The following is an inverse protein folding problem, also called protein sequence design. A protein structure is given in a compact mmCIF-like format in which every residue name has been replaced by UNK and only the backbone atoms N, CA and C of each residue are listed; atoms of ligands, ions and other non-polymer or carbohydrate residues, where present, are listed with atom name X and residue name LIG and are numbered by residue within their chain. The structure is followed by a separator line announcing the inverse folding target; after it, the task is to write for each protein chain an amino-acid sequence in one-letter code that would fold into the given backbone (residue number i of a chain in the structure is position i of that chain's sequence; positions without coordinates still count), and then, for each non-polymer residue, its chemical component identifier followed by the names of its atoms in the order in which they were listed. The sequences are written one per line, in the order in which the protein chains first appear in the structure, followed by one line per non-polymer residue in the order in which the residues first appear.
data_IF_329137715989
#
_entry.id   IF_329137715989
#
_cell.length_a   1.000
_cell.length_b   1.000
_cell.length_c   1.000
_cell.angle_alpha   90.00
_cell.angle_beta   90.00
_cell.angle_gamma   90.00
#
_symmetry.space_group_name_H-M   'P 1'
#
loop_
_entity.id
_entity.type
_entity.pdbx_description
1 polymer ?
#
# COMPACT_ATOMS: atom_id res chain seq x y z
N UNK A 1 -7.38 9.31 6.54
CA UNK A 1 -8.74 9.48 6.80
C UNK A 1 -8.91 11.13 6.35
N UNK A 2 -8.38 11.99 7.05
CA UNK A 2 -8.13 13.14 7.10
C UNK A 2 -7.18 14.10 6.17
N UNK A 3 -6.83 13.65 4.72
CA UNK A 3 -6.06 14.18 4.11
C UNK A 3 -6.92 14.77 2.84
N UNK A 4 -8.08 14.32 2.50
CA UNK A 4 -8.80 14.43 1.66
C UNK A 4 -10.05 15.17 1.75
N UNK A 5 -10.58 16.32 1.50
CA UNK A 5 -12.20 16.80 1.71
C UNK A 5 -13.22 16.31 1.71
N UNK A 6 -14.01 16.88 3.12
CA UNK A 6 -15.32 16.09 2.83
C UNK A 6 -15.98 15.84 1.81
N UNK A 7 -16.78 14.91 1.24
CA UNK A 7 -18.08 14.59 1.07
C UNK A 7 -19.26 16.29 0.52
N UNK A 8 -19.02 16.45 1.59
CA UNK A 8 -20.10 17.82 1.44
C UNK A 8 -19.45 18.98 0.59
N UNK A 9 -17.43 19.08 1.34
CA UNK A 9 -16.95 19.90 -0.03
C UNK A 9 -17.00 20.28 -1.32
N UNK A 10 -17.00 18.38 -1.75
CA UNK A 10 -17.32 18.21 -2.98
C UNK A 10 -18.63 18.67 -3.61
N UNK A 11 -19.86 18.40 -2.69
CA UNK A 11 -20.90 18.57 -3.25
C UNK A 11 -21.40 20.24 -3.59
N UNK A 12 -20.64 21.13 -2.44
CA UNK A 12 -20.55 22.46 -2.80
C UNK A 12 -20.20 22.60 -4.08
N UNK A 13 -18.77 22.57 -4.08
CA UNK A 13 -17.91 22.71 -5.20
C UNK A 13 -18.35 22.27 -6.42
N UNK A 14 -19.25 21.04 -6.50
CA UNK A 14 -20.09 20.98 -8.13
C UNK A 14 -20.91 21.65 -8.18
N UNK A 15 -21.87 21.43 -6.88
CA UNK A 15 -23.07 22.36 -7.17
C UNK A 15 -22.92 23.53 -7.31
N UNK A 16 -21.58 24.56 -7.17
CA UNK A 16 -21.87 26.10 -7.89
C UNK A 16 -20.98 25.82 -9.37
N UNK A 17 -21.00 24.60 -9.66
CA UNK A 17 -20.52 24.52 -11.03
C UNK A 17 -21.09 24.05 -12.18
N UNK A 18 -22.40 23.09 -11.72
CA UNK A 18 -23.00 22.84 -12.09
C UNK A 18 -24.49 23.19 -12.02
N UNK A 19 -24.92 24.03 -13.55
CA UNK A 19 -26.16 24.49 -13.77
C UNK A 19 -27.19 23.88 -13.01
N UNK A 20 -28.33 24.33 -12.34
CA UNK A 20 -29.10 24.23 -11.59
C UNK A 20 -30.45 22.50 -12.17
N UNK A 21 -30.47 22.66 -13.51
CA UNK A 21 -31.00 22.31 -13.90
C UNK A 21 -30.36 20.65 -14.66
N UNK A 22 -29.44 20.78 -14.07
CA UNK A 22 -28.95 18.93 -14.22
C UNK A 22 -28.93 17.99 -13.06
N UNK A 23 -30.02 17.63 -13.27
CA UNK A 23 -30.70 17.26 -11.69
C UNK A 23 -30.57 15.13 -11.99
N UNK A 24 -29.88 15.11 -13.27
CA UNK A 24 -29.52 13.56 -13.60
C UNK A 24 -28.22 13.41 -14.95
N UNK A 25 -27.76 12.04 -14.85
CA UNK A 25 -26.53 12.15 -15.77
C UNK A 25 -26.84 12.11 -17.21
N UNK A 26 -28.13 12.02 -17.56
CA UNK A 26 -28.69 12.74 -19.06
C UNK A 26 -28.54 14.28 -19.11
N UNK A 27 -28.96 15.17 -18.10
CA UNK A 27 -28.84 16.40 -18.37
C UNK A 27 -27.44 16.99 -17.73
N UNK A 28 -26.73 16.35 -17.41
CA UNK A 28 -25.53 16.25 -17.17
C UNK A 28 -24.49 16.18 -18.31
N UNK A 29 -24.99 14.91 -19.33
CA UNK A 29 -23.91 14.72 -20.51
C UNK A 29 -24.37 16.01 -21.51
N UNK A 30 -25.79 16.58 -21.52
CA UNK A 30 -25.97 17.48 -22.54
C UNK A 30 -25.77 18.99 -21.99
N UNK A 31 -25.32 19.12 -20.55
CA UNK A 31 -24.71 20.15 -20.35
C UNK A 31 -23.34 20.22 -20.43
N UNK A 32 -22.57 19.32 -20.37
CA UNK A 32 -21.75 19.30 -20.71
C UNK A 32 -21.19 19.28 -22.37
N UNK A 33 -21.93 18.79 -23.02
CA UNK A 33 -22.06 18.88 -24.95
C UNK A 33 -21.98 20.44 -25.02
N UNK A 34 -22.79 21.32 -24.67
CA UNK A 34 -23.36 22.78 -24.80
C UNK A 34 -21.96 23.40 -24.97
N UNK A 35 -21.13 23.40 -24.24
CA UNK A 35 -19.10 24.23 -23.76
C UNK A 35 -18.27 23.27 -23.74
N UNK A 36 -17.45 22.79 -24.03
CA UNK A 36 -16.04 22.15 -23.91
C UNK A 36 -15.37 22.67 -22.50
N UNK A 37 -15.64 24.07 -22.27
CA UNK A 37 -14.44 24.26 -21.41
C UNK A 37 -15.09 23.88 -20.08
N UNK A 38 -16.73 23.68 -19.62
CA UNK A 38 -17.32 23.03 -18.90
C UNK A 38 -16.45 22.02 -17.70
N UNK A 39 -16.33 20.80 -18.79
CA UNK A 39 -15.34 19.87 -18.48
C UNK A 39 -14.07 20.12 -17.68
N UNK A 40 -13.60 21.07 -18.04
CA UNK A 40 -12.29 21.88 -17.48
C UNK A 40 -12.83 22.00 -16.07
N UNK A 41 -13.71 22.93 -16.08
CA UNK A 41 -14.30 23.67 -14.68
C UNK A 41 -14.75 22.76 -13.32
N UNK A 42 -15.32 21.20 -14.01
CA UNK A 42 -15.28 20.40 -12.97
C UNK A 42 -13.84 19.61 -12.52
N UNK A 43 -13.12 19.99 -13.04
CA UNK A 43 -12.12 19.32 -12.65
C UNK A 43 -11.27 19.94 -11.68
N UNK A 44 -10.79 18.88 -10.13
CA UNK A 44 -10.40 19.55 -9.26
C UNK A 44 -9.55 19.21 -8.91
N UNK A 45 -8.50 20.36 -9.10
CA UNK A 45 -6.81 20.19 -9.26
C UNK A 45 -6.27 19.53 -7.42
N UNK A 46 -5.15 19.22 -7.18
CA UNK A 46 -4.81 18.71 -6.06
C UNK A 46 -5.02 19.20 -5.03
N UNK A 47 -4.70 20.59 -5.21
CA UNK A 47 -4.51 21.58 -4.03
C UNK A 47 -5.91 21.64 -3.07
N UNK A 48 -7.50 21.47 -4.47
CA UNK A 48 -8.74 21.55 -4.16
C UNK A 48 -9.40 20.36 -3.21
N UNK A 49 -8.32 19.32 -3.50
CA UNK A 49 -8.76 18.04 -2.74
C UNK A 49 -8.15 17.89 -1.70
N UNK A 50 -7.27 18.21 -1.34
CA UNK A 50 -6.66 18.33 -0.05
C UNK A 50 -6.37 19.03 1.12
N UNK A 51 -7.24 18.54 2.16
CA UNK A 51 -7.33 19.57 3.33
C UNK A 51 -5.86 19.82 4.12
N UNK A 52 -5.07 18.79 3.61
CA UNK A 52 -3.46 19.65 3.94
C UNK A 52 -2.56 18.53 3.24
N UNK A 53 -1.61 19.32 2.83
CA UNK A 53 -0.40 18.43 2.43
C UNK A 53 0.17 17.36 2.95
N UNK A 54 0.03 16.39 2.34
CA UNK A 54 0.50 15.01 2.94
C UNK A 54 1.83 15.26 3.75
N UNK A 55 2.19 16.23 3.43
CA UNK A 55 3.68 16.64 4.61
C UNK A 55 5.10 14.87 4.39
N UNK A 56 6.13 15.39 4.51
CA UNK A 56 7.28 14.61 4.45
C UNK A 56 7.34 13.00 5.12
N UNK A 57 5.84 12.90 6.13
CA UNK A 57 5.39 11.91 7.14
C UNK A 57 4.83 11.26 6.11
N UNK A 58 3.73 11.22 5.47
CA UNK A 58 2.85 10.40 4.28
C UNK A 58 3.94 10.05 3.51
N UNK A 59 4.62 10.68 2.84
CA UNK A 59 5.86 10.16 1.56
C UNK A 59 6.42 9.73 2.56
N UNK A 60 7.17 9.36 3.51
CA UNK A 60 8.12 8.91 4.57
C UNK A 60 7.22 7.31 4.42
N UNK A 61 5.79 7.28 5.14
CA UNK A 61 4.96 6.17 5.43
C UNK A 61 4.61 5.44 4.04
N UNK A 62 4.52 5.71 3.06
CA UNK A 62 4.34 5.52 1.25
C UNK A 62 4.86 5.85 0.39
N UNK A 63 6.80 5.60 0.16
CA UNK A 63 6.98 6.19 -0.71
C UNK A 63 6.99 5.65 -2.00
N UNK A 64 6.90 6.89 -2.95
CA UNK A 64 6.45 6.52 -4.48
C UNK A 64 7.78 5.54 -5.45
N UNK A 65 8.60 5.86 -4.44
CA UNK A 65 9.83 4.54 -5.14
C UNK A 65 10.50 4.03 -3.76
N UNK A 66 10.95 2.46 -4.43
CA UNK A 66 11.90 2.11 -3.28
C UNK A 66 13.33 1.75 -3.74
N UNK A 67 14.10 2.61 -3.16
CA UNK A 67 15.11 2.38 -3.61
C UNK A 67 16.26 1.40 -3.03
N UNK A 68 16.99 0.79 -4.45
CA UNK A 68 18.29 -0.19 -4.44
C UNK A 68 19.24 -0.71 -5.31
N UNK A 69 20.17 -0.23 -4.66
CA UNK A 69 21.67 -0.62 -5.38
C UNK A 69 21.63 0.37 -6.36
N UNK A 70 20.99 1.99 -5.85
CA UNK A 70 20.98 2.85 -7.34
C UNK A 70 20.52 2.53 -8.15
N UNK A 71 18.96 2.04 -8.03
CA UNK A 71 17.85 2.08 -8.71
C UNK A 71 16.70 2.12 -8.14
N UNK A 72 15.95 3.11 -8.33
CA UNK A 72 15.15 3.26 -8.03
C UNK A 72 13.30 2.70 -8.94
N UNK A 73 12.60 1.79 -8.30
CA UNK A 73 11.94 0.56 -8.31
C UNK A 73 10.23 1.66 -7.76
N UNK A 74 9.62 2.21 -9.11
CA UNK A 74 8.18 2.76 -8.38
C UNK A 74 7.16 1.82 -8.04
N UNK A 75 7.06 2.42 -6.95
CA UNK A 75 5.33 2.16 -6.21
C UNK A 75 4.17 2.26 -6.49
N UNK A 76 3.36 1.17 -6.71
CA UNK A 76 2.33 2.18 -6.83
C UNK A 76 0.78 0.93 -5.63
N UNK A 77 0.23 2.30 -5.32
CA UNK A 77 -0.71 2.05 -4.34
C UNK A 77 -2.21 2.19 -4.47
N UNK A 78 -3.38 1.06 -4.40
CA UNK A 78 -4.47 0.93 -4.92
C UNK A 78 -4.81 -0.56 -3.47
N UNK A 79 -5.98 0.45 -3.09
CA UNK A 79 -7.10 0.10 -2.47
C UNK A 79 -8.09 -0.39 -2.80
N UNK A 80 -8.36 -1.43 -3.41
CA UNK A 80 -9.59 -1.85 -4.02
C UNK A 80 -9.64 -3.25 -3.64
N UNK A 81 -10.33 -3.64 -2.62
CA UNK A 81 -10.57 -5.21 -2.26
C UNK A 81 -11.06 -6.17 -3.08
N UNK A 82 -10.44 -7.38 -3.20
CA UNK A 82 -11.05 -8.12 -4.53
C UNK A 82 -10.24 -8.14 -5.44
N UNK A 83 -9.58 -6.70 -5.88
CA UNK A 83 -8.81 -6.53 -7.34
C UNK A 83 -7.28 -7.32 -7.04
N UNK A 84 -7.16 -7.52 -7.83
CA UNK A 84 -5.68 -8.11 -8.09
C UNK A 84 -4.54 -7.36 -7.74
N UNK A 85 -4.76 -6.28 -7.93
CA UNK A 85 -3.42 -5.05 -7.88
C UNK A 85 -3.79 -4.50 -6.82
N UNK A 86 -4.67 -5.30 -5.89
CA UNK A 86 -5.37 -4.26 -4.30
C UNK A 86 -3.96 -4.51 -3.43
N UNK A 87 -4.01 -3.17 -3.02
CA UNK A 87 -2.44 -3.09 -1.93
C UNK A 87 -1.18 -2.29 -2.70
N UNK A 88 0.08 -2.73 -2.52
CA UNK A 88 1.28 -2.24 -3.05
C UNK A 88 1.66 -2.95 -4.55
N UNK A 89 2.10 -2.33 -5.35
CA UNK A 89 2.57 -2.80 -6.73
C UNK A 89 4.01 -2.23 -6.97
N UNK A 90 5.04 -3.22 -7.03
CA UNK A 90 6.26 -2.74 -7.24
C UNK A 90 6.60 -2.86 -9.12
N UNK A 91 6.85 -2.17 -10.05
CA UNK A 91 7.43 -2.40 -10.87
C UNK A 91 8.57 -2.44 -11.44
N UNK A 92 9.06 -4.05 -12.34
CA UNK A 92 10.39 -4.00 -12.31
C UNK A 92 10.63 -4.04 -13.56
N UNK A 93 11.63 -3.61 -14.47
CA UNK A 93 12.25 -3.80 -15.36
C UNK A 93 12.66 -5.52 -15.27
N UNK A 94 12.27 -6.12 -16.93
CA UNK A 94 12.82 -7.88 -17.07
C UNK A 94 13.90 -7.68 -17.32
N UNK A 95 15.21 -6.54 -17.32
CA UNK A 95 16.41 -6.81 -17.39
C UNK A 95 16.98 -6.72 -15.54
N UNK A 96 16.28 -6.02 -15.02
CA UNK A 96 16.48 -6.04 -13.12
C UNK A 96 15.77 -6.69 -12.44
N UNK A 97 15.11 -8.08 -12.97
CA UNK A 97 13.47 -8.98 -12.47
C UNK A 97 15.26 -9.77 -11.16
N UNK A 98 16.20 -10.01 -12.07
CA UNK A 98 17.45 -11.39 -11.44
C UNK A 98 18.22 -10.40 -10.12
N UNK A 99 18.09 -9.12 -9.99
CA UNK A 99 18.46 -8.13 -9.25
C UNK A 99 18.07 -7.34 -8.30
N UNK A 100 16.37 -7.95 -8.25
CA UNK A 100 15.39 -7.43 -7.70
C UNK A 100 15.79 -7.77 -6.12
N UNK A 101 15.60 -6.77 -4.82
CA UNK A 101 15.62 -7.53 -3.71
C UNK A 101 14.24 -8.01 -3.21
N UNK A 102 14.64 -9.30 -3.19
CA UNK A 102 13.29 -10.06 -2.76
C UNK A 102 13.32 -9.89 -1.48
N UNK A 103 13.74 -9.86 -0.28
CA UNK A 103 13.68 -9.97 0.79
C UNK A 103 13.12 -8.44 1.27
N UNK A 104 13.26 -7.41 0.55
CA UNK A 104 12.53 -6.35 0.69
C UNK A 104 11.31 -6.14 0.22
N UNK A 105 10.79 -6.95 -0.39
CA UNK A 105 9.70 -7.14 -0.75
C UNK A 105 8.50 -7.69 -0.05
N UNK A 106 9.55 -8.60 0.87
CA UNK A 106 8.39 -9.02 2.38
C UNK A 106 8.53 -7.81 3.17
N UNK A 107 9.26 -7.00 2.65
CA UNK A 107 8.85 -5.60 3.82
C UNK A 107 7.81 -4.74 3.88
N UNK A 108 7.58 -5.24 2.66
CA UNK A 108 6.26 -4.07 2.49
C UNK A 108 6.93 -2.72 2.37
N UNK A 109 5.85 -1.95 2.64
CA UNK A 109 6.33 -0.22 2.92
C UNK A 109 6.12 0.04 4.26
N UNK A 110 6.64 1.24 4.82
CA UNK A 110 7.04 1.70 6.00
C UNK A 110 5.16 1.91 6.46
N UNK A 111 4.43 1.93 5.97
CA UNK A 111 2.98 2.52 6.62
C UNK A 111 2.05 1.38 6.40
N UNK A 112 2.45 0.35 5.68
CA UNK A 112 1.45 -0.90 6.03
C UNK A 112 2.53 -2.00 6.68
N UNK A 113 3.86 -1.68 7.49
CA UNK A 113 4.33 -3.16 7.93
C UNK A 113 4.29 -3.20 9.41
N UNK A 114 3.60 -2.17 10.05
CA UNK A 114 3.05 -2.34 11.60
C UNK A 114 1.56 -3.39 11.40
N UNK A 115 0.72 -3.27 10.50
CA UNK A 115 -0.48 -4.19 10.49
C UNK A 115 -0.11 -5.19 9.60
N UNK A 116 0.69 -5.32 8.90
CA UNK A 116 1.31 -6.66 8.21
C UNK A 116 2.23 -7.53 9.35
N UNK A 117 3.22 -6.95 10.64
CA UNK A 117 3.90 -7.15 11.49
C UNK A 117 2.64 -8.06 12.57
N UNK A 118 1.46 -7.64 12.67
CA UNK A 118 0.30 -7.19 13.52
C UNK A 118 -0.64 -8.43 12.97
N UNK A 119 -0.67 -8.76 11.92
CA UNK A 119 -1.68 -9.69 10.88
C UNK A 119 -0.40 -11.34 11.35
N UNK A 120 0.59 -11.27 10.60
CA UNK A 120 1.57 -12.50 10.87
C UNK A 120 1.79 -12.93 12.46
N UNK A 121 1.50 -12.15 13.78
CA UNK A 121 1.16 -12.55 14.47
C UNK A 121 -0.25 -13.34 15.10
N UNK A 122 -1.48 -12.62 14.51
CA UNK A 122 -2.35 -13.19 14.55
C UNK A 122 -2.73 -14.72 13.79
N UNK A 123 -1.92 -14.73 12.57
CA UNK A 123 -1.46 -15.92 11.88
C UNK A 123 -0.82 -17.43 12.61
N UNK A 124 -0.10 -16.91 13.59
CA UNK A 124 0.53 -17.92 14.41
C UNK A 124 -0.61 -19.05 15.27
N UNK A 125 0.00 -20.27 15.26
CA UNK A 125 -0.59 -21.08 15.73
C UNK A 125 -1.05 -21.40 17.25
N UNK A 126 -2.38 -21.25 17.73
CA UNK A 126 -2.62 -21.01 19.22
C UNK A 126 -1.54 -20.93 20.10
N UNK A 127 -0.68 -21.77 20.38
CA UNK A 127 0.31 -21.88 21.64
C UNK A 127 0.64 -20.68 21.25
N UNK A 128 1.79 -20.08 20.10
CA UNK A 128 2.75 -19.11 19.95
C UNK A 128 1.68 -17.88 20.11
N UNK A 129 0.74 -17.72 19.94
CA UNK A 129 -0.06 -16.25 20.13
C UNK A 129 -0.33 -15.93 21.26
N UNK A 130 -1.03 -17.09 22.15
CA UNK A 130 -1.06 -16.61 23.57
C UNK A 130 -0.05 -15.77 23.87
N UNK A 131 1.49 -16.20 24.16
CA UNK A 131 2.38 -15.64 24.36
C UNK A 131 2.37 -14.28 24.04
N UNK A 132 2.08 -14.09 23.00
CA UNK A 132 2.47 -12.51 22.31
C UNK A 132 1.01 -11.94 22.14
N UNK A 133 0.14 -11.53 23.65
CA UNK A 133 -1.16 -10.95 23.46
C UNK A 133 -1.09 -9.34 24.37
N UNK A 134 -1.32 -8.99 23.93
CA UNK A 134 -1.98 -8.06 22.72
C UNK A 134 -1.04 -7.85 21.59
N UNK A 135 -1.17 -8.56 20.61
CA UNK A 135 -0.43 -8.31 19.59
C UNK A 135 0.02 -7.07 19.12
N UNK A 136 -1.05 -6.07 18.59
CA UNK A 136 -0.31 -4.79 18.67
C UNK A 136 0.76 -3.88 19.37
N UNK A 137 0.47 -4.38 20.87
CA UNK A 137 1.55 -3.59 21.50
C UNK A 137 2.65 -4.69 21.84
N UNK A 138 3.10 -5.88 20.91
CA UNK A 138 4.09 -6.49 21.25
C UNK A 138 4.58 -6.18 20.06
N UNK A 139 3.92 -5.87 18.17
CA UNK A 139 4.41 -5.25 17.31
C UNK A 139 4.89 -3.82 16.91
N UNK A 140 4.50 -3.29 18.52
CA UNK A 140 4.80 -1.88 18.87
C UNK A 140 5.96 -2.09 19.23
N UNK A 141 6.41 -2.85 20.25
CA UNK A 141 7.37 -3.24 20.89
C UNK A 141 9.03 -3.43 20.07
N UNK A 142 8.29 -4.53 19.15
CA UNK A 142 9.58 -5.02 17.93
C UNK A 142 9.87 -4.47 17.19
N UNK A 143 9.10 -3.28 16.59
CA UNK A 143 9.01 -2.37 15.58
C UNK A 143 10.48 -1.35 15.99
N UNK A 144 10.47 -1.36 16.89
CA UNK A 144 11.77 -0.06 17.98
C UNK A 144 13.03 -1.04 17.52
N UNK A 145 12.73 -2.36 17.47
CA UNK A 145 14.37 -3.25 17.14
C UNK A 145 14.45 -3.69 15.43
N UNK A 146 12.96 -3.84 15.11
CA UNK A 146 13.03 -4.28 13.43
C UNK A 146 13.38 -3.12 12.63
N UNK A 147 15.06 -3.69 11.83
CA UNK A 147 15.23 -2.76 10.97
C UNK A 147 15.24 -3.70 9.47
N UNK A 148 14.83 -3.59 8.27
CA UNK A 148 15.37 -3.74 7.24
C UNK A 148 16.36 -4.28 7.00
N UNK A 149 16.61 -5.35 6.87
CA UNK A 149 18.66 -6.13 6.77
C UNK A 149 17.99 -7.08 5.88
N UNK A 150 19.40 -8.17 5.29
CA UNK A 150 19.22 -8.92 4.05
C UNK A 150 18.11 -9.77 4.68
N UNK A 151 17.87 -10.41 5.56
CA UNK A 151 17.07 -11.42 5.96
C UNK A 151 15.55 -10.86 5.42
N UNK A 152 14.57 -11.65 5.25
CA UNK A 152 12.58 -11.59 5.23
C UNK A 152 12.34 -10.78 6.21
N UNK A 153 11.14 -10.80 6.72
CA UNK A 153 10.43 -10.09 7.49
C UNK A 153 10.22 -10.96 8.22
N UNK A 154 9.87 -12.28 7.91
CA UNK A 154 9.52 -13.30 9.50
C UNK A 154 10.75 -13.89 9.98
N UNK A 155 12.02 -14.01 9.24
CA UNK A 155 12.82 -14.18 9.67
C UNK A 155 13.40 -12.88 11.50
N UNK A 156 13.34 -11.57 10.77
CA UNK A 156 14.16 -10.72 11.64
C UNK A 156 12.71 -10.43 12.21
N UNK A 157 11.41 -10.66 12.50
CA UNK A 157 10.32 -10.37 13.33
C UNK A 157 10.99 -11.76 14.64
N UNK A 158 10.85 -13.01 13.97
CA UNK A 158 11.11 -14.29 14.90
C UNK A 158 12.63 -13.90 15.63
N UNK A 159 13.56 -13.20 15.27
CA UNK A 159 14.46 -12.98 15.82
C UNK A 159 14.44 -12.17 17.41
N UNK A 160 13.61 -10.43 17.02
CA UNK A 160 13.17 -9.40 17.72
C UNK A 160 12.36 -10.18 18.83
N UNK A 161 11.32 -11.07 18.32
CA UNK A 161 10.05 -11.83 19.28
C UNK A 161 10.95 -12.76 20.30
N UNK A 162 11.73 -13.40 19.97
CA UNK A 162 12.64 -14.46 20.88
C UNK A 162 13.42 -13.98 21.66
N UNK A 163 14.19 -12.56 21.42
CA UNK A 163 15.02 -12.16 22.28
C UNK A 163 13.97 -11.13 23.43
N UNK A 164 13.17 -10.04 22.49
CA UNK A 164 12.01 -9.45 23.63
C UNK A 164 11.24 -10.32 24.68
N UNK A 165 11.01 -11.86 23.77
CA UNK A 165 9.47 -11.90 24.68
C UNK A 165 10.07 -14.03 24.93
N UNK A 166 11.36 -14.22 24.68
CA UNK A 166 11.51 -15.85 24.91
C UNK A 166 10.95 -16.53 24.22
N UNK A 167 9.95 -16.41 22.89
CA UNK A 167 9.15 -17.02 22.46
C UNK A 167 10.20 -17.57 20.90
N UNK A 168 10.21 -18.37 20.67
CA UNK A 168 10.48 -19.25 19.30
C UNK A 168 9.74 -19.17 18.12
N UNK A 169 9.76 -18.70 17.00
CA UNK A 169 9.11 -18.88 16.08
C UNK A 169 9.69 -19.59 14.84
N UNK A 170 9.52 -20.83 14.31
CA UNK A 170 9.88 -21.21 13.73
C UNK A 170 8.97 -21.41 12.02
N UNK A 171 10.23 -21.33 11.11
CA UNK A 171 9.49 -21.00 9.92
C UNK A 171 8.31 -21.26 8.93
N UNK A 172 8.19 -22.81 9.48
CA UNK A 172 6.79 -23.44 9.36
C UNK A 172 5.72 -23.08 10.19
N UNK A 173 5.89 -21.89 11.53
CA UNK A 173 4.66 -21.40 11.81
C UNK A 173 3.83 -19.97 11.76
N UNK A 174 4.80 -19.45 10.15
CA UNK A 174 4.28 -18.49 9.94
C UNK A 174 3.35 -18.72 8.66
N UNK A 175 2.13 -18.65 8.75
CA UNK A 175 0.90 -18.87 8.09
C UNK A 175 1.08 -17.81 6.63
N UNK A 176 1.61 -17.86 6.05
CA UNK A 176 1.95 -16.59 5.06
C UNK A 176 0.51 -16.77 3.80
N UNK A 177 0.46 -18.35 3.55
CA UNK A 177 -0.70 -18.09 2.76
C UNK A 177 -2.69 -18.18 3.25
N UNK A 178 -2.12 -17.22 4.54
CA UNK A 178 -3.52 -17.02 4.96
C UNK A 178 -3.58 -15.14 5.56
N UNK A 179 -2.23 -14.72 4.92
CA UNK A 179 -1.88 -13.24 4.97
C UNK A 179 -2.66 -12.72 3.74
N UNK A 180 -3.84 -11.90 3.79
CA UNK A 180 -4.50 -11.39 2.72
C UNK A 180 -3.57 -10.20 1.90
N UNK A 181 -4.22 -10.33 0.35
CA UNK A 181 -2.71 -9.98 -0.48
C UNK A 181 -2.89 -8.99 -0.54
N UNK A 182 -3.29 -7.88 0.14
CA UNK A 182 -2.81 -6.63 0.31
C UNK A 182 -2.06 -6.34 0.85
N UNK A 183 -1.45 -7.17 2.24
CA UNK A 183 -0.02 -7.46 2.77
C UNK A 183 1.20 -7.80 1.90
N UNK A 184 1.15 -8.13 0.51
CA UNK A 184 1.88 -8.84 -0.05
C UNK A 184 2.30 -8.26 -1.04
N UNK A 185 3.70 -7.69 -1.80
CA UNK A 185 3.88 -6.90 -2.78
C UNK A 185 3.50 -7.80 -3.91
N UNK A 186 2.76 -6.89 -4.38
CA UNK A 186 2.65 -7.25 -6.13
C UNK A 186 3.40 -6.69 -7.12
N UNK A 187 4.24 -7.96 -7.74
CA UNK A 187 5.17 -7.50 -8.81
C UNK A 187 5.03 -7.62 -10.27
N UNK A 188 5.29 -6.27 -10.66
CA UNK A 188 5.08 -6.20 -11.79
C UNK A 188 6.21 -6.11 -12.96
N UNK A 189 6.22 -6.83 -14.04
CA UNK A 189 7.34 -6.97 -14.81
C UNK A 189 6.90 -6.16 -16.07
N UNK A 190 7.76 -5.60 -16.37
CA UNK A 190 7.71 -4.65 -17.64
C UNK A 190 8.66 -5.18 -18.62
N UNK A 191 8.71 -5.00 -19.85
CA UNK A 191 9.61 -4.59 -20.62
C UNK A 191 10.18 -3.19 -20.99
N UNK A 192 11.21 -3.22 -21.80
CA UNK A 192 12.08 -2.00 -22.19
C UNK A 192 11.06 -0.68 -22.38
N UNK A 193 9.74 -0.84 -22.91
CA UNK A 193 8.46 0.07 -23.54
C UNK A 193 7.94 0.03 -22.62
N UNK A 194 8.09 -0.33 -21.41
CA UNK A 194 6.74 -0.36 -19.99
C UNK A 194 5.57 -0.96 -20.19
N UNK A 195 5.58 -2.01 -21.30
CA UNK A 195 4.63 -2.66 -21.48
C UNK A 195 4.79 -4.09 -20.55
N UNK A 196 3.75 -4.16 -19.85
CA UNK A 196 3.22 -5.48 -19.01
C UNK A 196 3.50 -6.82 -19.26
N UNK A 197 4.41 -7.49 -18.91
CA UNK A 197 4.82 -9.10 -19.24
C UNK A 197 4.36 -9.86 -18.22
N UNK A 198 4.09 -9.45 -16.89
CA UNK A 198 3.38 -10.36 -16.05
C UNK A 198 3.16 -9.59 -14.69
N UNK A 199 2.49 -10.21 -13.90
CA UNK A 199 2.54 -9.79 -12.67
C UNK A 199 2.16 -10.55 -11.35
N UNK A 200 2.40 -10.58 -10.14
CA UNK A 200 2.13 -11.99 -9.51
C UNK A 200 2.38 -11.13 -8.21
N UNK A 201 2.37 -12.13 -7.22
CA UNK A 201 2.47 -11.65 -5.16
C UNK A 201 3.59 -12.89 -4.96
N UNK A 202 3.77 -13.91 -5.71
CA UNK A 202 4.63 -14.98 -5.80
C UNK A 202 5.95 -15.13 -6.32
N UNK A 203 7.04 -15.04 -5.75
CA UNK A 203 8.19 -14.01 -6.97
C UNK A 203 9.19 -15.84 -6.73
N UNK A 204 8.48 -16.93 -6.69
CA UNK A 204 8.90 -18.76 -6.84
C UNK A 204 9.27 -19.05 -8.36
#
# INVERSE_FOLDING_TARGET
RDLLIEEEALVVFYGERIGADCVGMSSLIKWLKKDPSREQSLLLKREQILVRDPGTEVEAQFPPTLQWQGVDYHLRYQFEPGRQNDGVSITIPLPLLNRAPRYLLDWLVPGLLRDKCVALIKGLPKALRKQLVPAPDVVDAALVDLTPDDTDLCSALGKVLKRQRGVQVNPADWQLGQLEDFYRMNVRVVDVEGKLLGQGRDMA
#
